data_IF_868644782533
#
_entry.id   IF_868644782533
#
_cell.length_a   1.000
_cell.length_b   1.000
_cell.length_c   1.000
_cell.angle_alpha   90.00
_cell.angle_beta   90.00
_cell.angle_gamma   90.00
#
_symmetry.space_group_name_H-M   'P 1'
#
loop_
_entity.id
_entity.type
_entity.pdbx_description
1 polymer ?
#
# COMPACT_ATOMS: atom_id res chain seq x y z
N UNK A 1 -3.45 15.29 -23.00
CA UNK A 1 -1.97 14.45 -22.52
C UNK A 1 -1.97 13.55 -21.40
N UNK A 2 -3.64 13.88 -20.63
CA UNK A 2 -3.70 12.76 -19.53
C UNK A 2 -4.31 11.37 -20.34
N UNK A 3 -4.71 11.65 -21.12
CA UNK A 3 -5.95 10.34 -21.73
C UNK A 3 -5.29 8.85 -22.92
N UNK A 4 -3.82 9.60 -23.25
CA UNK A 4 -2.92 8.78 -24.09
C UNK A 4 -1.64 8.33 -22.99
N UNK A 5 -1.94 8.95 -22.08
CA UNK A 5 -0.84 8.62 -20.89
C UNK A 5 -1.65 7.32 -20.38
N UNK A 6 -2.80 7.18 -19.62
CA UNK A 6 -3.53 6.48 -19.06
C UNK A 6 -3.90 5.20 -20.25
N UNK A 7 -3.75 5.25 -21.26
CA UNK A 7 -3.97 4.01 -22.31
C UNK A 7 -2.90 3.08 -22.15
N UNK A 8 -1.77 3.93 -22.21
CA UNK A 8 -0.37 3.46 -21.80
C UNK A 8 -0.38 2.53 -20.65
N UNK A 9 -0.68 3.48 -19.71
CA UNK A 9 -0.68 2.77 -17.51
C UNK A 9 -1.45 1.56 -17.73
N UNK A 10 -2.97 1.70 -18.36
CA UNK A 10 -4.21 1.23 -17.87
C UNK A 10 -3.99 -0.62 -18.10
N UNK A 11 -4.27 -1.46 -17.29
CA UNK A 11 -3.84 -2.95 -17.98
C UNK A 11 -5.05 -3.60 -18.68
N UNK A 12 -6.05 -2.77 -18.91
CA UNK A 12 -6.84 -3.01 -19.84
C UNK A 12 -6.65 -3.03 -21.85
N UNK A 13 -5.94 -1.59 -21.47
CA UNK A 13 -5.35 -1.20 -22.76
C UNK A 13 -3.90 -1.63 -23.40
N UNK A 14 -3.08 -2.19 -22.65
CA UNK A 14 -2.29 -2.24 -23.04
C UNK A 14 -1.54 -3.74 -22.11
N UNK A 15 -1.25 -4.53 -22.63
CA UNK A 15 -0.51 -5.72 -22.67
C UNK A 15 0.52 -5.90 -21.42
N UNK A 16 1.44 -4.84 -21.70
CA UNK A 16 2.38 -4.95 -20.72
C UNK A 16 2.12 -4.67 -19.45
N UNK A 17 1.32 -4.02 -18.79
CA UNK A 17 0.69 -3.11 -17.89
C UNK A 17 -0.04 -4.19 -17.70
N UNK A 18 -1.12 -4.74 -18.16
CA UNK A 18 -1.42 -6.31 -17.56
C UNK A 18 -0.69 -7.24 -17.12
N UNK A 19 0.27 -7.85 -17.98
CA UNK A 19 1.42 -8.50 -17.09
C UNK A 19 2.26 -7.97 -16.29
N UNK A 20 2.36 -6.74 -15.99
CA UNK A 20 3.27 -6.47 -14.83
C UNK A 20 2.19 -6.13 -13.30
N UNK A 21 0.85 -6.27 -13.52
CA UNK A 21 0.30 -6.11 -12.73
C UNK A 21 -0.47 -7.74 -12.52
N UNK A 22 -0.20 -8.79 -13.31
CA UNK A 22 -0.23 -10.26 -12.68
C UNK A 22 0.77 -10.44 -12.03
N UNK A 23 2.34 -10.13 -12.47
CA UNK A 23 3.35 -10.88 -12.00
C UNK A 23 3.60 -9.83 -10.33
N UNK A 24 3.11 -8.78 -10.28
CA UNK A 24 2.32 -8.22 -8.82
C UNK A 24 2.21 -8.98 -7.91
N UNK A 25 0.59 -9.17 -8.97
CA UNK A 25 -0.84 -9.82 -8.09
C UNK A 25 -0.09 -11.14 -7.87
N UNK A 26 0.97 -12.29 -8.44
CA UNK A 26 0.90 -13.42 -8.07
C UNK A 26 1.88 -12.88 -6.99
N UNK A 27 2.96 -12.80 -7.07
CA UNK A 27 3.83 -12.66 -5.85
C UNK A 27 3.20 -11.87 -4.65
N UNK A 28 2.10 -11.00 -4.29
CA UNK A 28 1.87 -10.35 -3.61
C UNK A 28 1.01 -11.63 -2.79
N UNK A 29 -0.08 -12.42 -3.85
CA UNK A 29 -0.56 -13.21 -3.23
C UNK A 29 -0.33 -15.04 -2.28
N UNK A 30 1.02 -14.93 -3.22
CA UNK A 30 2.19 -15.99 -2.59
C UNK A 30 2.58 -15.77 -1.36
N UNK A 31 2.53 -14.61 -0.31
CA UNK A 31 3.03 -13.96 0.74
C UNK A 31 1.81 -13.58 1.77
N UNK A 32 -0.02 -13.44 0.82
CA UNK A 32 -0.59 -13.56 1.32
C UNK A 32 -0.60 -11.76 2.52
N UNK A 33 -0.34 -10.81 1.15
CA UNK A 33 -0.26 -9.61 1.31
C UNK A 33 -0.77 -8.64 0.53
N UNK A 34 -1.60 -7.68 0.82
CA UNK A 34 -2.33 -6.59 -0.06
C UNK A 34 -0.91 -5.28 -0.19
N UNK A 35 -1.13 -4.78 -0.93
CA UNK A 35 -0.42 -3.79 -1.86
C UNK A 35 0.32 -2.51 -1.10
N UNK A 36 -0.70 -1.74 -0.51
CA UNK A 36 -0.76 -1.15 1.29
C UNK A 36 0.03 -1.77 2.13
N UNK A 37 -0.03 -2.90 2.37
CA UNK A 37 0.57 -2.97 3.51
C UNK A 37 2.48 -2.93 3.52
N UNK A 38 3.20 -2.67 2.28
CA UNK A 38 4.28 -2.69 1.54
C UNK A 38 4.80 -1.13 1.65
N UNK A 39 3.54 0.03 2.67
CA UNK A 39 3.73 1.22 2.23
C UNK A 39 4.31 1.12 3.81
N UNK A 40 6.18 1.57 3.77
CA UNK A 40 6.36 1.56 5.55
C UNK A 40 6.32 2.79 6.04
N UNK A 41 5.94 2.97 7.44
CA UNK A 41 5.30 4.10 8.10
C UNK A 41 6.66 5.07 8.31
N UNK A 42 7.91 4.33 8.27
CA UNK A 42 9.05 4.83 8.78
C UNK A 42 9.70 5.61 7.74
N UNK A 43 9.16 5.37 6.22
CA UNK A 43 9.69 5.45 4.88
C UNK A 43 9.34 7.13 4.78
N UNK A 44 7.83 7.23 4.77
CA UNK A 44 6.97 8.34 4.55
C UNK A 44 6.09 8.99 6.07
N UNK A 45 6.07 10.11 6.63
CA UNK A 45 5.65 10.49 7.94
C UNK A 45 4.18 10.24 7.58
N UNK A 46 4.16 10.85 7.03
CA UNK A 46 2.45 10.84 5.82
C UNK A 46 1.70 9.39 5.89
N UNK A 47 2.01 8.36 5.97
CA UNK A 47 1.59 6.85 5.93
C UNK A 47 1.65 6.96 7.65
N UNK A 48 2.35 7.12 8.27
CA UNK A 48 2.39 6.69 9.74
C UNK A 48 1.10 7.54 10.30
N UNK A 49 1.13 8.82 9.83
CA UNK A 49 -0.32 9.89 10.31
C UNK A 49 -1.22 9.09 9.60
N UNK A 50 -1.47 8.31 8.31
CA UNK A 50 -2.68 7.71 7.91
C UNK A 50 -3.13 6.27 9.03
N UNK A 51 -1.89 6.06 9.02
CA UNK A 51 -2.25 4.11 10.18
C UNK A 51 -3.03 5.30 10.90
N UNK A 52 -2.12 6.05 12.26
CA UNK A 52 -3.08 6.06 12.96
C UNK A 52 -4.27 6.43 13.16
N UNK A 53 -4.96 7.24 11.85
CA UNK A 53 -6.44 7.77 12.02
C UNK A 53 -7.20 6.33 11.15
N UNK A 54 -6.54 5.35 10.99
CA UNK A 54 -7.54 4.23 10.42
C UNK A 54 -7.82 3.46 11.42
N UNK A 55 -9.47 2.81 11.55
CA UNK A 55 -9.77 1.69 12.30
C UNK A 55 -8.65 0.71 13.23
N UNK A 56 -8.69 0.61 14.19
CA UNK A 56 -7.53 -0.24 14.94
C UNK A 56 -7.65 -1.86 14.25
N UNK A 57 -9.02 -2.24 13.84
CA UNK A 57 -9.42 -3.48 12.90
C UNK A 57 -8.72 -3.68 11.84
N UNK A 58 -8.53 -3.05 10.72
CA UNK A 58 -7.51 -2.53 9.85
C UNK A 58 -5.98 -3.02 10.05
N UNK A 59 -5.61 -2.05 10.79
CA UNK A 59 -4.33 -1.85 11.52
C UNK A 59 -4.14 -3.40 11.67
N UNK A 60 -4.95 -3.73 12.79
CA UNK A 60 -4.56 -5.18 13.91
C UNK A 60 -4.75 -6.41 12.20
N UNK A 61 -5.67 -6.13 11.48
CA UNK A 61 -5.24 -7.22 10.51
C UNK A 61 -4.19 -6.84 9.51
N UNK A 62 -3.71 -5.37 9.36
CA UNK A 62 -2.58 -5.33 8.38
C UNK A 62 -1.05 -6.31 8.84
N UNK A 63 -0.93 -5.66 10.20
CA UNK A 63 -0.33 -6.34 11.46
C UNK A 63 0.13 -7.81 11.24
N UNK A 64 -1.04 -8.82 11.04
CA UNK A 64 -1.33 -10.20 11.58
C UNK A 64 -0.65 -10.40 9.67
N UNK A 65 -1.12 -9.54 8.97
CA UNK A 65 -0.63 -10.03 7.27
C UNK A 65 0.77 -10.22 7.24
N UNK A 66 1.29 -8.61 7.77
CA UNK A 66 2.74 -8.85 7.53
C UNK A 66 3.45 -9.57 8.59
N UNK A 67 3.09 -9.92 9.76
CA UNK A 67 3.40 -10.59 11.14
C UNK A 67 3.69 -12.74 9.68
N UNK A 68 2.92 -12.78 9.15
CA UNK A 68 2.51 -13.95 8.79
C UNK A 68 3.34 -14.25 7.49
N UNK A 69 3.96 -12.98 6.72
CA UNK A 69 4.56 -13.16 5.39
C UNK A 69 6.04 -13.29 5.67
N UNK A 70 6.27 -12.03 6.74
CA UNK A 70 7.84 -11.80 7.51
C UNK A 70 8.22 -13.62 8.05
N UNK A 71 7.13 -14.83 8.76
CA UNK A 71 6.98 -16.06 9.00
C UNK A 71 7.40 -17.16 8.08
N UNK A 72 6.48 -16.96 6.60
CA UNK A 72 6.61 -17.55 5.28
C UNK A 72 7.85 -17.29 4.94
N UNK A 73 8.41 -15.79 4.80
CA UNK A 73 9.75 -15.54 4.47
C UNK A 73 10.96 -16.24 5.44
N UNK A 74 10.99 -16.05 6.59
CA UNK A 74 11.75 -16.47 7.51
C UNK A 74 12.10 -18.31 6.66
N UNK A 75 10.76 -19.35 6.72
CA UNK A 75 10.56 -20.29 6.63
C UNK A 75 10.98 -20.88 5.11
N UNK A 76 11.22 -19.88 4.22
CA UNK A 76 11.23 -20.37 2.57
C UNK A 76 10.10 -20.43 2.01
N UNK A 77 9.02 -20.68 2.66
CA UNK A 77 8.00 -21.24 2.25
C UNK A 77 6.90 -20.01 1.30
N UNK A 78 5.87 -20.86 1.35
CA UNK A 78 4.62 -20.13 0.75
C UNK A 78 3.20 -20.16 1.33
N UNK A 79 2.58 -19.23 0.86
CA UNK A 79 1.12 -19.69 1.53
C UNK A 79 0.41 -20.93 0.57
N UNK A 80 0.08 -21.90 1.48
CA UNK A 80 -1.22 -22.80 0.50
C UNK A 80 -2.05 -22.20 -0.65
N UNK A 81 -1.96 -22.93 -1.29
CA UNK A 81 -3.06 -22.81 -2.85
C UNK A 81 -4.24 -22.13 -2.70
N UNK A 82 -5.02 -22.88 -1.54
CA UNK A 82 -6.24 -22.43 -1.36
C UNK A 82 -6.49 -21.21 -0.90
N UNK A 83 -5.62 -20.81 0.08
CA UNK A 83 -5.33 -19.46 0.61
C UNK A 83 -5.40 -18.47 0.14
N UNK A 84 -4.30 -18.67 -1.21
CA UNK A 84 -3.46 -17.66 -2.46
C UNK A 84 -4.74 -17.31 -3.03
N UNK A 85 -6.00 -18.53 -3.61
CA UNK A 85 -7.16 -18.34 -4.70
C UNK A 85 -8.02 -17.52 -3.60
N UNK A 86 -8.22 -16.91 -2.23
CA UNK A 86 -9.12 -15.99 -1.42
C UNK A 86 -7.75 -14.74 -1.22
N UNK A 87 -6.76 -14.58 -1.56
CA UNK A 87 -6.24 -13.15 -1.56
C UNK A 87 -6.88 -12.19 -2.53
N UNK A 88 -7.04 -11.04 -2.03
CA UNK A 88 -7.56 -9.56 -2.10
C UNK A 88 -6.11 -8.33 -2.19
N UNK A 89 -5.12 -8.72 -3.26
CA UNK A 89 -4.15 -7.73 -3.00
C UNK A 89 -4.18 -6.50 -3.42
N UNK A 90 -4.89 -6.12 -4.06
CA UNK A 90 -5.82 -4.81 -4.92
C UNK A 90 -6.76 -4.25 -4.25
N UNK A 91 -7.23 -5.12 -2.56
CA UNK A 91 -8.19 -4.06 -1.86
C UNK A 91 -7.33 -3.19 -1.24
N UNK A 92 -7.24 -1.60 -1.78
CA UNK A 92 -7.12 -0.49 -0.99
C UNK A 92 -7.32 -0.60 0.29
N UNK A 93 -6.40 -0.03 1.54
CA UNK A 93 -7.31 0.82 2.84
C UNK A 93 -6.88 1.56 2.95
N UNK A 94 -5.91 1.76 2.89
CA UNK A 94 -4.94 3.01 2.85
C UNK A 94 -5.04 4.85 2.52
N UNK A 95 -5.10 4.19 1.00
CA UNK A 95 -4.89 5.25 0.13
C UNK A 95 -6.17 6.37 0.08
N UNK A 96 -7.23 6.43 0.45
CA UNK A 96 -7.78 7.26 0.41
C UNK A 96 -7.51 8.42 1.70
N UNK A 97 -6.87 7.61 3.15
CA UNK A 97 -6.86 8.00 4.27
C UNK A 97 -5.60 8.84 3.79
N UNK A 98 -4.47 8.60 3.12
CA UNK A 98 -3.26 9.25 2.54
C UNK A 98 -3.17 10.10 1.63
N UNK A 99 -4.09 10.00 0.99
CA UNK A 99 -4.47 11.08 0.37
C UNK A 99 -5.43 12.45 0.90
N UNK A 100 -6.17 12.15 1.59
CA UNK A 100 -6.65 13.14 2.89
C UNK A 100 -5.61 13.76 3.40
N UNK A 101 -4.69 12.80 4.17
CA UNK A 101 -3.62 13.61 4.84
C UNK A 101 -2.15 14.75 4.16
N UNK A 102 -2.74 14.01 3.45
CA UNK A 102 -1.70 14.74 1.87
C UNK A 102 -2.08 16.10 1.83
N UNK A 103 -3.49 15.77 1.41
CA UNK A 103 -4.38 17.33 0.67
C UNK A 103 -4.20 18.03 2.39
N UNK A 104 -4.26 17.79 3.16
CA UNK A 104 -3.95 18.75 4.63
C UNK A 104 -3.15 19.72 4.76
N UNK A 105 -1.65 18.57 4.44
CA UNK A 105 -0.64 18.82 4.67
C UNK A 105 -0.38 20.21 3.63
N UNK A 106 -0.51 20.12 2.20
CA UNK A 106 -0.35 20.95 1.22
C UNK A 106 -1.24 21.96 1.30
N UNK A 107 -2.43 22.14 2.13
CA UNK A 107 -3.04 23.19 2.40
C UNK A 107 -2.54 23.90 3.25
N UNK A 108 -2.03 23.39 4.40
CA UNK A 108 -1.47 24.20 5.49
C UNK A 108 -0.15 24.85 5.25
N UNK A 109 0.80 23.83 4.50
CA UNK A 109 1.88 25.04 3.83
C UNK A 109 1.65 25.90 2.93
N UNK A 110 0.48 25.75 1.91
CA UNK A 110 -0.02 27.16 1.40
C UNK A 110 -0.38 27.75 2.20
N UNK A 111 -1.04 28.00 3.25
CA UNK A 111 -1.02 29.14 4.42
C UNK A 111 0.41 29.04 5.59
N UNK A 112 1.29 28.88 4.61
CA UNK A 112 2.32 29.62 5.58
C UNK A 112 2.40 28.35 6.87
N UNK A 113 1.48 27.29 7.30
CA UNK A 113 1.61 26.60 8.34
C UNK A 113 2.76 26.09 8.70
N UNK A 114 3.56 26.01 10.25
CA UNK A 114 4.55 24.77 10.25
C UNK A 114 4.19 22.96 10.23
N UNK A 115 5.03 22.87 9.72
CA UNK A 115 4.87 21.20 9.66
C UNK A 115 4.54 20.32 11.12
N UNK A 116 3.14 19.40 11.15
CA UNK A 116 2.55 18.99 12.13
C UNK A 116 3.38 18.00 12.75
N UNK A 117 4.29 17.32 11.99
CA UNK A 117 5.44 16.15 12.13
C UNK A 117 6.82 16.25 11.08
N UNK A 118 7.71 16.16 11.35
CA UNK A 118 8.82 16.33 10.71
C UNK A 118 9.81 14.98 11.12
N UNK A 119 10.84 14.33 10.04
CA UNK A 119 11.38 13.05 10.04
C UNK A 119 12.50 13.83 11.28
N UNK A 120 12.94 13.09 11.92
CA UNK A 120 14.16 12.78 12.56
C UNK A 120 15.54 12.81 12.33
N UNK A 121 16.32 13.96 12.28
CA UNK A 121 17.66 13.82 11.48
C UNK A 121 18.79 12.50 11.85
N UNK A 122 19.22 11.73 10.98
CA UNK A 122 19.82 10.52 11.50
C UNK A 122 21.07 11.17 12.52
#
# INVERSE_FOLDING_TARGET
MASLLQAIVDPKKNWFAAQHMKSVSKRLRKYGLRYDDLYDPYYDVDIKEALNRLPKEVVDARHARLKRAIDLSMKHEYLPEDLQAMQTPFRSYLQEMLTFVKRERTERESLGGLPLYQRTLP
#
